data_IF_352768311359
#
_entry.id   IF_352768311359
#
_cell.length_a   1.000
_cell.length_b   1.000
_cell.length_c   1.000
_cell.angle_alpha   90.00
_cell.angle_beta   90.00
_cell.angle_gamma   90.00
#
_symmetry.space_group_name_H-M   'P 1'
#
loop_
_entity.id
_entity.type
_entity.pdbx_description
1 polymer ?
#
# COMPACT_ATOMS: atom_id res chain seq x y z
N UNK A 1 4.48 -54.13 -36.21
CA UNK A 1 5.02 -52.64 -35.78
C UNK A 1 3.45 -52.03 -35.83
N UNK A 2 3.31 -51.63 -34.46
CA UNK A 2 2.17 -50.69 -34.58
C UNK A 2 2.27 -49.50 -34.00
N UNK A 3 2.10 -48.43 -34.23
CA UNK A 3 2.19 -46.88 -34.19
C UNK A 3 1.54 -46.21 -33.38
N UNK A 4 1.95 -45.19 -32.30
CA UNK A 4 1.18 -44.82 -31.18
C UNK A 4 0.65 -43.85 -31.82
N UNK A 5 -0.76 -43.48 -32.01
CA UNK A 5 -1.59 -42.46 -31.86
C UNK A 5 -1.12 -41.18 -30.74
N UNK A 6 -0.96 -40.30 -31.26
CA UNK A 6 -0.56 -39.02 -30.30
C UNK A 6 -1.97 -38.71 -30.30
N UNK A 7 -2.43 -38.61 -28.99
CA UNK A 7 -3.83 -37.77 -28.13
C UNK A 7 -3.33 -36.15 -28.08
N UNK A 8 -3.93 -35.19 -28.89
CA UNK A 8 -4.08 -33.63 -29.07
C UNK A 8 -4.83 -33.49 -27.86
N UNK A 9 -4.53 -32.96 -26.69
CA UNK A 9 -5.05 -32.53 -25.10
C UNK A 9 -5.23 -30.97 -26.00
N UNK A 10 -6.84 -30.57 -25.82
CA UNK A 10 -7.06 -29.54 -26.20
C UNK A 10 -6.91 -28.73 -24.83
N UNK A 11 -6.71 -27.91 -24.25
CA UNK A 11 -6.78 -27.17 -23.06
C UNK A 11 -8.23 -26.61 -23.43
N UNK A 12 -9.03 -26.42 -21.99
CA UNK A 12 -10.46 -25.40 -22.03
C UNK A 12 -9.89 -24.08 -21.95
N UNK A 13 -10.80 -23.48 -22.86
CA UNK A 13 -10.52 -21.56 -22.97
C UNK A 13 -11.50 -21.02 -21.73
N UNK A 14 -10.25 -21.26 -20.53
CA UNK A 14 -11.23 -19.78 -19.51
C UNK A 14 -11.78 -18.87 -20.04
N UNK A 15 -13.32 -19.04 -19.63
CA UNK A 15 -14.25 -17.94 -19.65
C UNK A 15 -13.88 -17.18 -18.92
N UNK A 16 -13.91 -15.69 -19.56
CA UNK A 16 -14.04 -14.45 -18.42
C UNK A 16 -15.22 -14.66 -17.96
N UNK A 17 -15.09 -14.86 -16.11
CA UNK A 17 -15.98 -14.82 -15.36
C UNK A 17 -16.30 -13.05 -15.52
N UNK A 18 -17.44 -12.36 -15.48
CA UNK A 18 -17.80 -11.12 -15.17
C UNK A 18 -17.94 -11.01 -13.81
N UNK A 19 -17.34 -10.16 -13.06
CA UNK A 19 -17.00 -10.26 -11.75
C UNK A 19 -18.38 -9.26 -11.64
N UNK A 20 -19.14 -10.26 -11.05
CA UNK A 20 -20.46 -9.60 -10.50
C UNK A 20 -20.05 -8.66 -9.44
N UNK A 21 -20.36 -7.46 -9.28
CA UNK A 21 -20.18 -6.46 -8.16
C UNK A 21 -21.49 -6.90 -7.20
N UNK A 22 -21.00 -7.07 -5.50
CA UNK A 22 -21.59 -8.09 -5.00
C UNK A 22 -22.72 -7.09 -4.37
N UNK A 23 -24.37 -7.49 -4.03
CA UNK A 23 -24.73 -6.49 -4.15
C UNK A 23 -24.42 -5.84 -2.66
N UNK A 24 -25.26 -4.72 -2.34
CA UNK A 24 -25.00 -3.71 -0.92
C UNK A 24 -25.36 -4.89 -0.03
N UNK A 25 -24.21 -4.73 1.07
CA UNK A 25 -24.89 -5.61 2.40
C UNK A 25 -25.60 -4.62 3.47
N UNK A 26 -26.58 -4.90 3.08
CA UNK A 26 -27.60 -3.80 4.12
C UNK A 26 -26.72 -3.65 5.27
N UNK A 27 -27.00 -2.18 5.76
CA UNK A 27 -26.24 -1.77 6.91
C UNK A 27 -24.84 -0.91 6.18
N UNK A 28 -24.10 -1.47 5.44
CA UNK A 28 -22.80 -0.76 5.32
C UNK A 28 -22.86 0.40 4.57
N UNK A 29 -22.92 1.29 4.58
CA UNK A 29 -22.36 3.00 4.07
C UNK A 29 -21.07 2.74 3.46
N UNK A 30 -21.28 3.08 1.97
CA UNK A 30 -19.38 3.47 1.27
C UNK A 30 -19.26 4.84 1.80
N UNK A 31 -17.55 4.31 2.11
CA UNK A 31 -17.25 6.10 2.77
C UNK A 31 -16.54 6.60 1.58
N UNK A 32 -16.77 8.41 1.01
CA UNK A 32 -15.57 9.18 0.39
C UNK A 32 -14.64 8.68 1.17
N UNK A 33 -13.52 8.89 0.16
CA UNK A 33 -12.31 9.03 1.06
C UNK A 33 -11.17 9.72 -0.19
N UNK A 34 -10.71 10.17 0.83
CA UNK A 34 -9.30 10.80 0.27
C UNK A 34 -8.01 9.95 -0.39
N UNK A 35 -7.33 10.08 -1.23
CA UNK A 35 -5.99 9.55 -1.61
C UNK A 35 -5.26 9.63 -2.48
N UNK A 36 -3.93 9.57 -1.60
CA UNK A 36 -2.57 10.15 -2.43
C UNK A 36 -1.84 8.98 -3.25
N UNK A 37 -1.81 9.08 -4.32
CA UNK A 37 -1.22 8.24 -5.37
C UNK A 37 0.12 9.12 -5.97
N UNK A 38 0.98 8.00 -6.22
CA UNK A 38 1.96 8.87 -7.64
C UNK A 38 1.97 8.08 -8.69
N UNK A 39 2.28 8.73 -9.25
CA UNK A 39 2.59 8.17 -11.00
C UNK A 39 3.89 7.09 -11.37
N UNK A 40 3.22 6.03 -11.86
CA UNK A 40 4.84 5.11 -12.03
C UNK A 40 5.80 5.13 -12.92
N UNK A 41 5.67 6.66 -13.40
CA UNK A 41 6.70 7.29 -14.45
C UNK A 41 7.85 6.74 -14.35
N UNK A 42 8.51 6.26 -13.02
CA UNK A 42 10.10 6.29 -12.50
C UNK A 42 9.81 4.36 -12.33
N UNK A 43 8.78 4.13 -12.52
CA UNK A 43 8.52 2.80 -11.57
C UNK A 43 9.40 1.58 -12.34
N UNK A 44 10.36 0.83 -11.67
CA UNK A 44 11.09 -0.54 -12.40
C UNK A 44 11.67 -1.13 -11.31
N UNK A 45 11.88 -2.72 -11.64
CA UNK A 45 12.87 -3.47 -10.36
C UNK A 45 13.75 -3.80 -10.67
N UNK A 46 14.89 -2.51 -9.92
CA UNK A 46 15.98 -2.42 -9.84
C UNK A 46 16.77 -3.01 -8.96
N UNK A 47 16.30 -2.96 -7.45
CA UNK A 47 17.00 -3.84 -6.56
C UNK A 47 15.83 -4.81 -5.95
N UNK A 48 16.46 -5.16 -4.28
CA UNK A 48 15.47 -6.57 -3.94
C UNK A 48 15.17 -6.06 -2.23
N UNK A 49 13.92 -5.68 -2.14
CA UNK A 49 13.55 -5.30 -0.30
C UNK A 49 12.64 -6.22 0.01
N UNK A 50 12.25 -7.59 -0.85
CA UNK A 50 11.01 -7.78 -0.45
C UNK A 50 11.54 -9.09 -1.30
N UNK A 51 10.98 -10.18 -1.17
CA UNK A 51 10.70 -11.47 -2.07
C UNK A 51 10.14 -11.51 -3.00
N UNK A 52 9.13 -10.48 -3.78
CA UNK A 52 8.59 -10.61 -4.93
C UNK A 52 9.68 -9.50 -5.70
N UNK A 53 10.44 -8.80 -5.55
CA UNK A 53 11.50 -8.31 -6.21
C UNK A 53 12.30 -9.14 -6.74
N UNK A 54 12.30 -9.35 -8.46
CA UNK A 54 13.34 -10.04 -9.25
C UNK A 54 13.70 -8.64 -10.56
N UNK A 55 14.44 -8.09 -10.22
CA UNK A 55 15.62 -7.47 -10.97
C UNK A 55 15.88 -8.06 -11.98
N UNK A 56 15.99 -8.83 -12.53
CA UNK A 56 16.70 -10.02 -13.62
C UNK A 56 15.11 -10.18 -14.55
N UNK A 57 14.11 -9.75 -14.23
CA UNK A 57 12.69 -10.19 -14.80
C UNK A 57 12.47 -7.97 -15.29
N UNK A 58 12.24 -8.02 -16.99
CA UNK A 58 12.28 -6.49 -17.72
C UNK A 58 10.85 -6.28 -16.36
N UNK A 59 10.86 -4.75 -16.15
CA UNK A 59 9.87 -4.11 -16.22
C UNK A 59 8.88 -3.21 -17.03
N UNK A 60 7.43 -4.15 -17.11
CA UNK A 60 6.96 -3.12 -18.50
C UNK A 60 6.31 -2.15 -17.92
N UNK A 61 6.84 -1.19 -17.75
CA UNK A 61 6.43 0.21 -17.16
C UNK A 61 4.97 0.91 -18.04
N UNK A 62 4.97 0.30 -19.13
CA UNK A 62 3.98 1.23 -20.26
C UNK A 62 2.66 0.39 -19.82
N UNK A 63 2.46 -1.15 -19.10
CA UNK A 63 1.69 -1.86 -18.92
C UNK A 63 1.45 -1.33 -16.93
N UNK A 64 2.51 -0.99 -16.80
CA UNK A 64 2.33 0.10 -15.10
C UNK A 64 1.96 0.63 -15.22
N UNK A 65 1.91 1.59 -15.84
CA UNK A 65 1.63 3.43 -16.16
C UNK A 65 -0.26 3.01 -16.69
N UNK A 66 -0.61 2.00 -16.96
CA UNK A 66 -2.08 1.74 -17.73
C UNK A 66 -2.89 0.84 -17.14
N UNK A 67 -2.07 -0.24 -15.51
CA UNK A 67 -2.92 -0.34 -14.81
C UNK A 67 -2.98 0.66 -13.75
N UNK A 68 -2.17 1.32 -13.17
CA UNK A 68 -2.21 2.58 -12.36
C UNK A 68 -3.69 3.77 -13.01
N UNK A 69 -3.44 4.04 -14.27
CA UNK A 69 -4.98 4.36 -14.89
C UNK A 69 -6.22 3.71 -14.54
N UNK A 70 -5.92 2.86 -14.74
CA UNK A 70 -6.79 2.16 -14.33
C UNK A 70 -7.76 2.52 -13.17
N UNK A 71 -6.74 2.01 -11.95
CA UNK A 71 -7.27 2.56 -10.94
C UNK A 71 -7.36 3.74 -10.08
N UNK A 72 -6.95 4.94 -10.58
CA UNK A 72 -7.32 6.19 -10.88
C UNK A 72 -8.49 6.35 -11.10
N UNK A 73 -8.77 6.54 -12.14
CA UNK A 73 -10.36 6.37 -12.90
C UNK A 73 -11.34 6.02 -11.82
N UNK A 74 -10.89 4.44 -11.51
CA UNK A 74 -12.12 4.09 -11.01
C UNK A 74 -12.21 4.25 -9.27
N UNK A 75 -11.65 4.86 -8.65
CA UNK A 75 -11.33 5.76 -7.50
C UNK A 75 -12.17 6.95 -7.59
N UNK A 76 -12.11 7.76 -8.95
CA UNK A 76 -12.97 8.78 -9.72
C UNK A 76 -14.62 8.22 -9.58
N UNK A 77 -14.57 7.61 -10.14
CA UNK A 77 -15.60 6.70 -10.74
C UNK A 77 -16.51 6.48 -9.11
N UNK A 78 -16.01 6.01 -7.98
CA UNK A 78 -16.45 5.81 -6.74
C UNK A 78 -16.34 6.89 -6.24
N UNK A 79 -16.66 7.95 -6.44
CA UNK A 79 -16.47 9.46 -6.07
C UNK A 79 -15.64 9.82 -4.76
N UNK A 80 -14.40 9.17 -4.93
CA UNK A 80 -13.17 9.47 -3.94
C UNK A 80 -12.13 10.63 -4.83
N UNK A 81 -11.83 11.48 -3.75
CA UNK A 81 -10.61 12.24 -4.04
C UNK A 81 -9.45 11.72 -4.08
N UNK A 82 -9.01 12.35 -5.21
CA UNK A 82 -7.32 11.59 -5.58
C UNK A 82 -6.54 13.08 -5.85
N UNK A 83 -5.41 13.15 -5.23
CA UNK A 83 -4.55 13.66 -4.95
C UNK A 83 -2.71 13.00 -5.56
N UNK A 84 -2.40 13.95 -6.03
CA UNK A 84 -0.75 13.02 -6.64
C UNK A 84 0.16 14.26 -5.69
N UNK A 85 1.32 13.31 -5.76
CA UNK A 85 2.20 13.62 -5.65
C UNK A 85 3.67 13.36 -6.55
N UNK A 86 4.62 14.35 -6.86
CA UNK A 86 4.97 14.04 -8.45
C UNK A 86 6.35 12.68 -8.22
N UNK A 87 6.43 11.75 -8.81
CA UNK A 87 6.95 11.20 -8.95
C UNK A 87 8.91 11.64 -8.89
N UNK A 88 9.54 11.08 -8.23
CA UNK A 88 11.34 11.46 -8.11
C UNK A 88 11.98 10.12 -8.90
N UNK A 89 12.84 10.93 -9.68
CA UNK A 89 13.46 10.37 -10.61
C UNK A 89 14.51 9.61 -9.58
N UNK A 90 14.90 7.72 -9.42
CA UNK A 90 15.83 7.14 -8.76
C UNK A 90 14.63 6.80 -7.68
N UNK A 91 13.55 6.85 -7.50
CA UNK A 91 12.80 6.51 -6.32
C UNK A 91 11.76 5.56 -7.12
N UNK A 92 11.87 4.46 -7.55
CA UNK A 92 10.82 3.47 -8.70
C UNK A 92 9.58 2.89 -7.78
N UNK A 93 9.87 2.86 -6.36
CA UNK A 93 8.91 2.59 -5.59
C UNK A 93 7.79 3.42 -4.68
N UNK A 94 8.08 5.35 -4.94
CA UNK A 94 7.43 5.95 -4.83
C UNK A 94 5.91 6.09 -5.12
N UNK A 95 5.96 4.94 -5.97
CA UNK A 95 4.61 5.03 -6.58
C UNK A 95 3.28 4.00 -5.24
N UNK A 96 4.24 3.03 -4.19
CA UNK A 96 3.57 2.80 -3.01
C UNK A 96 2.83 3.60 -2.00
N UNK A 97 2.38 4.60 -2.43
CA UNK A 97 1.81 5.91 -1.41
C UNK A 97 1.74 5.51 -0.34
N UNK A 98 1.10 4.54 -0.22
CA UNK A 98 0.53 3.52 1.58
C UNK A 98 1.73 3.83 2.64
N UNK A 99 3.21 3.68 1.45
CA UNK A 99 4.03 3.60 2.60
C UNK A 99 4.68 5.19 2.99
N UNK A 100 4.04 6.04 2.31
CA UNK A 100 4.47 7.28 2.48
C UNK A 100 4.12 8.13 3.67
N UNK A 101 3.42 7.53 4.40
CA UNK A 101 2.98 8.59 5.59
C UNK A 101 1.38 7.62 6.59
N UNK A 102 1.65 7.81 7.58
CA UNK A 102 0.59 7.44 8.43
C UNK A 102 -0.23 8.96 8.91
N UNK A 103 -1.69 8.83 8.57
CA UNK A 103 -2.28 10.44 8.74
C UNK A 103 -4.09 9.50 9.35
N UNK A 104 -3.84 10.47 10.55
CA UNK A 104 -5.62 10.74 11.33
C UNK A 104 -5.42 12.06 11.91
N UNK A 105 -6.65 12.80 11.57
CA UNK A 105 -7.11 13.75 12.19
C UNK A 105 -6.62 15.40 11.29
N UNK A 106 -5.91 15.20 10.16
CA UNK A 106 -5.23 15.81 9.44
C UNK A 106 -3.84 16.27 10.21
N UNK A 107 -3.21 15.38 11.30
CA UNK A 107 -2.02 15.44 11.09
C UNK A 107 -1.05 14.28 10.20
N UNK A 108 -0.11 13.96 10.04
CA UNK A 108 0.71 13.24 9.05
C UNK A 108 1.90 12.78 9.88
N UNK A 109 2.33 11.18 9.87
CA UNK A 109 3.12 11.00 10.85
C UNK A 109 4.51 10.14 9.17
N UNK A 110 5.33 10.93 9.01
CA UNK A 110 6.23 10.93 7.86
C UNK A 110 7.18 9.10 7.77
N UNK A 111 7.12 8.65 6.81
CA UNK A 111 8.35 7.23 6.80
C UNK A 111 9.45 7.65 7.17
N UNK A 112 10.09 6.84 8.07
CA UNK A 112 11.70 6.40 7.91
C UNK A 112 11.74 5.61 7.68
N UNK A 113 12.47 5.35 6.27
CA UNK A 113 12.52 3.85 5.59
C UNK A 113 13.56 3.28 5.97
N UNK A 114 13.45 1.97 5.89
CA UNK A 114 14.09 1.38 6.78
C UNK A 114 15.74 0.55 5.15
N UNK A 115 14.86 1.24 4.13
CA UNK A 115 16.19 0.43 3.15
C UNK A 115 16.25 1.83 2.66
N UNK A 116 18.02 2.16 2.14
CA UNK A 116 18.32 3.07 1.55
C UNK A 116 17.84 3.42 0.47
N UNK A 117 17.28 2.55 -0.16
CA UNK A 117 16.82 2.90 -1.64
C UNK A 117 15.52 3.65 -1.92
N UNK A 118 15.07 3.79 -0.62
CA UNK A 118 13.74 4.48 -0.45
C UNK A 118 13.70 5.52 0.42
N UNK A 119 14.60 5.96 1.56
CA UNK A 119 14.78 6.82 2.71
C UNK A 119 14.96 8.72 1.56
N UNK A 120 15.11 8.74 0.72
CA UNK A 120 15.05 9.81 -0.29
C UNK A 120 13.37 10.06 -0.29
N UNK A 121 12.60 9.10 -0.48
CA UNK A 121 11.31 9.38 -0.46
C UNK A 121 10.13 10.39 0.74
N UNK A 122 10.99 9.95 1.35
CA UNK A 122 11.01 11.05 2.92
C UNK A 122 10.45 12.52 2.96
N UNK A 123 11.69 12.91 2.69
CA UNK A 123 11.82 14.30 2.43
C UNK A 123 10.41 14.99 1.38
N UNK A 124 9.57 14.47 0.68
CA UNK A 124 9.14 14.56 -0.53
C UNK A 124 7.50 14.21 0.00
N UNK A 125 7.42 13.07 0.58
CA UNK A 125 6.48 12.82 1.63
C UNK A 125 6.23 13.79 2.17
N UNK A 126 7.01 14.69 3.19
CA UNK A 126 7.08 15.44 4.30
C UNK A 126 6.68 16.98 4.03
N UNK A 127 7.14 17.08 2.65
CA UNK A 127 6.97 18.06 1.94
C UNK A 127 5.63 18.57 1.12
N UNK A 128 5.07 17.47 0.59
CA UNK A 128 3.81 17.08 0.10
C UNK A 128 2.70 17.51 1.29
N UNK A 129 2.99 16.48 2.66
CA UNK A 129 1.74 16.94 3.51
C UNK A 129 2.02 18.30 3.63
N UNK A 130 2.95 18.87 4.32
CA UNK A 130 2.82 20.62 5.11
C UNK A 130 2.51 21.29 3.76
N UNK A 131 2.68 21.41 2.68
CA UNK A 131 1.93 21.79 1.61
C UNK A 131 0.21 21.89 1.50
N UNK A 132 -0.17 20.63 1.93
CA UNK A 132 -1.67 20.55 2.08
C UNK A 132 -2.02 20.71 3.07
N UNK A 133 -1.42 21.05 4.24
CA UNK A 133 -2.10 21.44 5.12
C UNK A 133 -2.24 20.91 6.48
N UNK A 134 -1.37 19.42 6.44
CA UNK A 134 -1.38 18.54 7.24
C UNK A 134 -0.34 19.41 8.61
N UNK A 135 -0.36 19.10 9.81
CA UNK A 135 0.48 18.31 11.00
C UNK A 135 1.56 17.63 11.32
N UNK A 136 2.72 18.04 10.47
CA UNK A 136 3.72 16.98 9.49
C UNK A 136 4.59 16.27 10.86
N UNK A 137 4.57 15.13 11.45
CA UNK A 137 5.61 14.81 12.74
C UNK A 137 6.76 13.84 11.46
N UNK A 138 7.95 14.59 12.03
CA UNK A 138 8.83 13.56 11.40
C UNK A 138 9.23 12.27 12.65
N UNK A 139 9.46 11.79 11.92
CA UNK A 139 9.99 10.17 12.97
C UNK A 139 11.03 10.28 13.60
N UNK A 140 11.75 10.03 14.67
CA UNK A 140 12.60 9.25 15.44
C UNK A 140 12.71 7.94 15.21
N UNK A 141 12.06 7.14 14.78
CA UNK A 141 12.08 5.90 14.38
C UNK A 141 11.68 5.53 13.37
N UNK A 142 12.15 3.80 12.50
CA UNK A 142 11.86 3.53 11.15
C UNK A 142 10.64 3.10 11.39
N UNK A 143 10.04 3.60 10.42
CA UNK A 143 8.42 3.15 10.05
C UNK A 143 8.16 3.37 8.33
N UNK A 144 7.42 2.54 8.01
CA UNK A 144 6.89 2.74 6.25
C UNK A 144 5.29 2.91 6.39
N UNK A 145 4.79 3.81 7.42
CA UNK A 145 3.64 4.06 6.68
C UNK A 145 2.24 3.35 7.40
N UNK A 146 1.44 3.67 6.57
CA UNK A 146 0.08 2.99 6.29
C UNK A 146 0.32 1.52 5.73
N UNK A 147 1.69 1.26 5.36
CA UNK A 147 2.17 -0.46 4.91
C UNK A 147 2.03 -0.99 6.35
N UNK A 148 3.03 -0.68 7.13
CA UNK A 148 2.75 -1.11 8.97
C UNK A 148 1.87 -0.43 9.71
N UNK A 149 0.91 0.56 9.67
CA UNK A 149 0.19 1.17 10.57
C UNK A 149 -1.32 1.19 9.76
N UNK A 150 -2.50 0.42 10.40
CA UNK A 150 -3.64 0.36 10.33
C UNK A 150 -4.68 1.09 11.43
N UNK A 151 -5.82 2.39 10.93
CA UNK A 151 -6.49 2.82 11.77
C UNK A 151 -7.74 1.91 12.27
N UNK A 152 -8.23 1.35 13.43
CA UNK A 152 -9.40 0.60 13.31
C UNK A 152 -10.56 1.11 14.53
N UNK A 153 -11.12 2.08 14.19
CA UNK A 153 -11.81 2.54 15.37
C UNK A 153 -10.80 3.60 15.81
N UNK A 154 -10.69 3.74 17.46
CA UNK A 154 -9.58 4.17 17.75
C UNK A 154 -7.91 3.69 18.27
N UNK A 155 -7.74 2.43 17.90
CA UNK A 155 -6.49 1.68 17.98
C UNK A 155 -6.43 1.44 16.76
N UNK A 156 -4.77 2.12 17.00
CA UNK A 156 -4.01 1.88 15.32
C UNK A 156 -3.14 0.03 15.78
N UNK A 157 -3.96 -0.64 14.50
CA UNK A 157 -2.44 -2.27 14.23
C UNK A 157 -1.28 -1.35 13.83
N UNK A 158 -0.19 -2.06 14.76
CA UNK A 158 1.15 -1.84 14.37
C UNK A 158 1.73 -3.16 13.79
N UNK A 159 2.39 -3.08 12.67
CA UNK A 159 3.12 -4.47 12.38
C UNK A 159 4.93 -3.73 12.44
N UNK A 160 5.71 -5.02 12.86
CA UNK A 160 6.47 -5.34 12.95
C UNK A 160 7.49 -6.23 12.57
N UNK A 161 8.91 -6.35 12.07
CA UNK A 161 9.41 -7.78 11.68
C UNK A 161 10.45 -8.00 10.57
N UNK A 162 9.83 -7.05 9.66
CA UNK A 162 10.56 -6.50 8.54
C UNK A 162 10.75 -5.39 8.46
N UNK A 163 9.93 -4.36 8.41
CA UNK A 163 9.90 -2.81 7.70
C UNK A 163 10.19 -1.91 9.40
N UNK A 164 8.95 -1.88 9.74
CA UNK A 164 8.49 -0.64 10.75
C UNK A 164 9.23 -1.52 12.19
N UNK A 165 9.73 -0.84 12.88
CA UNK A 165 10.32 -1.53 14.31
C UNK A 165 9.38 -1.25 15.00
N UNK A 166 9.93 -2.27 16.27
CA UNK A 166 8.69 -1.87 17.80
C UNK A 166 8.70 -0.36 18.75
N UNK A 167 9.92 0.22 18.20
CA UNK A 167 9.68 0.99 18.81
C UNK A 167 9.32 2.72 18.20
N UNK A 168 8.74 2.01 16.87
CA UNK A 168 7.70 3.20 15.98
C UNK A 168 6.40 3.03 16.65
N UNK A 169 6.49 1.90 17.13
CA UNK A 169 4.84 1.42 17.90
C UNK A 169 4.62 2.70 18.44
N UNK A 170 5.75 2.42 19.75
CA UNK A 170 5.37 3.40 20.91
C UNK A 170 5.08 5.41 20.22
N UNK A 171 6.26 5.83 19.26
CA UNK A 171 5.98 6.74 19.26
C UNK A 171 4.88 7.63 17.89
N UNK A 172 4.22 6.28 17.19
CA UNK A 172 3.20 6.65 16.52
C UNK A 172 1.69 6.32 17.53
N UNK A 173 1.95 5.77 18.54
CA UNK A 173 0.87 6.20 19.76
C UNK A 173 1.04 7.48 20.15
N UNK A 174 1.85 7.98 20.36
CA UNK A 174 2.29 9.39 21.54
C UNK A 174 1.92 10.21 20.43
N UNK A 175 2.55 10.06 18.75
CA UNK A 175 1.87 11.30 18.03
C UNK A 175 0.48 11.22 17.67
N UNK A 176 -0.58 10.36 17.92
CA UNK A 176 -1.95 10.51 17.13
C UNK A 176 -2.58 10.25 18.71
N UNK A 177 -1.72 10.46 20.42
CA UNK A 177 -2.72 9.57 21.25
C UNK A 177 -3.74 8.50 21.67
N UNK A 178 -3.22 7.98 20.51
CA UNK A 178 -3.77 6.36 20.40
C UNK A 178 -3.63 5.01 21.39
N UNK A 179 -4.34 4.33 21.28
CA UNK A 179 -3.82 3.03 21.44
C UNK A 179 -3.42 1.67 20.79
N UNK A 180 -2.32 1.31 20.78
CA UNK A 180 -1.46 0.76 19.24
C UNK A 180 -1.51 -0.57 20.26
N UNK A 181 -1.46 -1.46 19.06
CA UNK A 181 -2.02 -3.11 19.00
C UNK A 181 -0.71 -3.64 18.37
N UNK A 182 0.52 -3.71 18.56
CA UNK A 182 1.47 -4.26 17.90
C UNK A 182 0.99 -5.92 17.84
N UNK A 183 1.86 -6.24 16.21
CA UNK A 183 1.75 -7.21 15.23
C UNK A 183 2.95 -7.76 15.08
N UNK A 184 3.49 -8.95 15.25
CA UNK A 184 4.67 -9.13 14.88
C UNK A 184 4.38 -9.99 13.23
N UNK A 185 4.92 -9.65 12.00
CA UNK A 185 4.77 -10.58 10.95
C UNK A 185 5.79 -11.39 10.94
N UNK A 186 5.45 -12.60 10.85
CA UNK A 186 6.41 -13.74 10.74
C UNK A 186 7.10 -14.50 9.76
N UNK A 187 5.99 -14.24 8.34
CA UNK A 187 6.46 -14.55 6.95
C UNK A 187 6.87 -13.64 6.34
N UNK A 188 8.08 -13.55 5.59
CA UNK A 188 8.49 -12.72 4.93
C UNK A 188 7.88 -12.35 3.61
N UNK A 189 6.49 -13.19 3.05
CA UNK A 189 5.49 -12.89 1.78
C UNK A 189 4.93 -11.92 2.20
N UNK A 190 4.39 -11.76 3.54
CA UNK A 190 3.85 -10.45 4.14
C UNK A 190 4.64 -9.40 4.75
N UNK A 191 5.92 -9.02 4.20
CA UNK A 191 6.19 -8.25 4.67
C UNK A 191 6.01 -7.12 5.29
N UNK A 192 4.93 -6.24 5.13
CA UNK A 192 3.72 -5.10 6.00
C UNK A 192 2.72 -5.35 6.01
N UNK A 193 2.05 -5.13 7.09
CA UNK A 193 1.05 -5.31 7.81
C UNK A 193 -0.35 -5.19 6.47
N UNK A 194 -0.56 -4.40 5.85
CA UNK A 194 -1.36 -4.04 4.74
C UNK A 194 -1.51 -5.31 3.61
N UNK A 195 -0.07 -5.87 3.66
CA UNK A 195 -0.09 -7.08 2.39
C UNK A 195 -0.66 -8.61 3.06
N UNK A 196 -1.03 -8.50 4.63
CA UNK A 196 -1.42 -9.86 5.33
C UNK A 196 -2.97 -9.26 5.83
N UNK A 197 -3.22 -8.15 6.21
CA UNK A 197 -4.87 -7.36 6.82
C UNK A 197 -5.20 -6.61 6.33
N UNK A 198 -6.53 -6.52 5.82
CA UNK A 198 -7.44 -5.70 4.99
C UNK A 198 -8.55 -4.52 6.24
N UNK A 199 -8.73 -3.54 6.53
CA UNK A 199 -9.81 -2.84 6.98
C UNK A 199 -10.99 -2.58 6.45
N UNK A 200 -11.92 -3.48 6.68
CA UNK A 200 -13.08 -3.33 6.04
C UNK A 200 -13.56 -2.23 6.05
N UNK A 201 -14.30 -2.13 8.01
CA UNK A 201 -14.84 -0.84 8.23
C UNK A 201 -14.08 -0.42 8.85
N UNK A 202 -13.37 0.71 9.00
CA UNK A 202 -12.53 1.42 10.47
C UNK A 202 -13.26 2.17 11.76
N UNK A 203 -14.63 2.07 11.32
CA UNK A 203 -15.56 2.89 12.27
C UNK A 203 -15.96 1.51 13.47
N UNK A 204 -16.75 0.48 12.91
CA UNK A 204 -17.50 -0.69 13.81
C UNK A 204 -16.07 -1.71 13.97
N UNK A 205 -14.68 -1.81 13.84
CA UNK A 205 -13.58 -2.48 13.80
C UNK A 205 -13.48 -3.88 13.18
N UNK A 206 -14.50 -3.86 12.09
CA UNK A 206 -14.23 -5.31 11.10
C UNK A 206 -13.23 -5.17 10.72
N UNK A 207 -12.33 -5.87 11.25
CA UNK A 207 -11.18 -6.37 10.58
C UNK A 207 -11.83 -7.81 10.24
N UNK A 208 -10.80 -8.51 9.09
CA UNK A 208 -11.04 -9.78 8.48
C UNK A 208 -9.55 -10.15 8.47
#
# INVERSE_FOLDING_TARGET
>A
MSTPETATATAPSASESELSVPEPVEGRTAHHRRYLMCRPEHFTVSYTINPWMEPAKPTDTAKAVAQWQKLYDLYLELGHEVELIEPLAGYPDMVYTANGGFTIDGRAYVPEFRFVERQGESPAFAEWFRANGFDTVMPEEVNEGEGDFLLVGDTILAGTGFRSTGDSHREVGEVFGREVLSLNLVDPRFYHLDTAIAVLDPVEGAAN
#
